data_IF_914007325833
#
_entry.id   IF_914007325833
#
_cell.length_a   1.000
_cell.length_b   1.000
_cell.length_c   1.000
_cell.angle_alpha   90.00
_cell.angle_beta   90.00
_cell.angle_gamma   90.00
#
_symmetry.space_group_name_H-M   'P 1'
#
loop_
_entity.id
_entity.type
_entity.pdbx_description
1 polymer ?
#
# COMPACT_ATOMS: atom_id res chain seq x y z
N UNK A 1 5.00 8.15 -5.81
CA UNK A 1 3.59 6.86 -6.26
C UNK A 1 3.51 7.03 -4.85
N UNK A 2 2.05 6.78 -4.30
CA UNK A 2 1.39 6.07 -2.76
C UNK A 2 0.99 4.17 -3.20
N UNK A 3 1.59 3.87 -2.45
CA UNK A 3 1.76 2.27 -2.46
C UNK A 3 0.45 1.78 -2.13
N UNK A 4 0.08 2.19 -1.55
CA UNK A 4 -1.54 1.78 -1.31
C UNK A 4 -2.49 2.21 -2.43
N UNK A 5 -3.68 1.24 -2.19
CA UNK A 5 -4.63 1.40 -3.21
C UNK A 5 -6.07 2.57 -3.17
N UNK A 6 -6.56 3.14 -4.26
CA UNK A 6 -7.28 3.90 -3.72
C UNK A 6 -8.18 3.23 -3.58
N UNK A 7 -8.71 1.88 -3.50
CA UNK A 7 -9.81 1.61 -2.73
C UNK A 7 -10.04 1.69 -1.47
N UNK A 8 -11.35 1.62 -1.35
CA UNK A 8 -11.70 1.83 0.29
C UNK A 8 -13.04 1.17 0.84
N UNK A 9 -13.22 1.02 2.25
CA UNK A 9 -14.77 0.82 2.60
C UNK A 9 -15.13 1.98 3.22
N UNK A 10 -16.64 2.51 3.57
CA UNK A 10 -16.65 3.58 4.29
C UNK A 10 -17.94 2.85 5.08
N UNK A 11 -17.97 3.06 6.08
CA UNK A 11 -19.45 2.39 7.16
C UNK A 11 -20.20 3.60 7.93
N UNK A 12 -21.39 3.30 7.85
CA UNK A 12 -22.50 4.32 8.24
C UNK A 12 -22.30 4.97 9.71
N UNK A 13 -20.94 4.32 10.35
CA UNK A 13 -21.00 4.22 12.04
C UNK A 13 -19.81 4.98 11.85
N UNK A 14 -19.02 5.43 10.68
CA UNK A 14 -18.15 6.62 10.66
C UNK A 14 -16.55 5.77 10.71
N UNK A 15 -16.39 4.91 10.30
CA UNK A 15 -15.09 4.06 10.09
C UNK A 15 -14.77 4.08 8.59
N UNK A 16 -13.48 4.01 8.40
CA UNK A 16 -12.93 3.93 6.92
C UNK A 16 -11.97 2.99 6.75
N UNK A 17 -11.96 1.99 6.39
CA UNK A 17 -10.97 1.13 6.23
C UNK A 17 -10.03 1.09 4.60
N UNK A 18 -8.94 1.28 4.34
CA UNK A 18 -8.50 1.42 2.93
C UNK A 18 -8.14 -0.15 2.62
N UNK A 19 -8.65 -0.88 1.52
CA UNK A 19 -8.39 -2.00 1.38
C UNK A 19 -7.07 -2.62 0.80
N UNK A 20 -6.42 -3.34 1.25
CA UNK A 20 -5.18 -3.72 0.58
C UNK A 20 -4.78 -4.11 -0.49
N UNK A 21 -3.66 -4.10 -1.06
CA UNK A 21 -3.80 -4.45 -2.31
C UNK A 21 -3.35 -6.18 -2.78
N UNK A 22 -2.50 -6.69 -2.22
CA UNK A 22 -2.35 -7.72 -2.10
C UNK A 22 -3.28 -8.60 -0.81
N UNK A 23 -4.76 -8.90 -1.21
CA UNK A 23 -5.50 -9.82 -0.07
C UNK A 23 -6.70 -10.53 -1.56
N UNK A 24 -6.96 -11.59 -0.70
CA UNK A 24 -8.05 -12.45 -1.10
C UNK A 24 -9.46 -12.23 -1.65
N UNK A 25 -10.46 -10.85 -0.82
CA UNK A 25 -11.70 -10.70 -0.80
C UNK A 25 -11.57 -10.00 -2.25
N UNK A 26 -11.14 -8.97 -2.74
CA UNK A 26 -11.43 -7.84 -3.55
C UNK A 26 -10.31 -8.16 -4.60
N UNK A 27 -10.97 -8.21 -5.85
CA UNK A 27 -10.13 -8.48 -7.19
C UNK A 27 -9.91 -7.02 -7.78
N UNK A 28 -8.45 -6.91 -7.31
CA UNK A 28 -8.38 -5.69 -8.08
C UNK A 28 -7.75 -5.48 -9.30
N UNK A 29 -7.49 -6.48 -10.16
CA UNK A 29 -6.59 -6.87 -11.49
C UNK A 29 -5.20 -6.94 -11.23
N UNK A 30 -4.78 -7.55 -10.48
CA UNK A 30 -3.50 -7.66 -10.49
C UNK A 30 -2.86 -8.87 -11.88
N UNK A 31 -1.67 -8.38 -12.36
CA UNK A 31 -0.62 -9.37 -13.00
C UNK A 31 0.27 -10.85 -12.44
N UNK A 32 0.82 -11.11 -13.22
CA UNK A 32 1.69 -12.21 -12.69
C UNK A 32 3.11 -11.11 -11.76
N UNK A 33 3.18 -10.54 -11.82
CA UNK A 33 4.67 -9.57 -11.47
C UNK A 33 3.30 -8.84 -9.89
N UNK A 34 1.80 -8.98 -9.70
CA UNK A 34 1.55 -8.23 -8.13
C UNK A 34 1.23 -6.91 -8.53
N UNK A 35 1.32 -6.19 -9.87
CA UNK A 35 1.03 -5.05 -10.82
C UNK A 35 -0.36 -5.22 -11.50
N UNK A 36 -0.57 -3.60 -11.84
CA UNK A 36 -1.69 -3.34 -12.65
C UNK A 36 -1.35 -2.66 -13.29
N UNK A 37 -2.20 -1.74 -14.50
CA UNK A 37 -2.39 -0.30 -15.10
C UNK A 37 -3.32 0.41 -14.42
N UNK A 38 -3.28 1.74 -13.73
CA UNK A 38 -4.16 2.45 -13.63
C UNK A 38 -4.74 3.14 -14.96
N UNK A 39 -6.14 4.11 -14.80
CA UNK A 39 -6.77 4.23 -15.31
C UNK A 39 -5.64 5.97 -16.49
N UNK A 40 -4.97 6.13 -15.69
CA UNK A 40 -4.33 6.73 -16.67
C UNK A 40 -2.94 6.65 -17.76
N UNK A 41 -3.04 5.20 -17.74
CA UNK A 41 -1.85 4.35 -18.06
C UNK A 41 -0.52 3.67 -18.04
N UNK A 42 -0.53 3.87 -16.57
CA UNK A 42 0.53 3.83 -15.50
C UNK A 42 0.39 2.29 -14.80
N UNK A 43 1.28 1.67 -15.37
CA UNK A 43 1.69 0.22 -14.67
C UNK A 43 2.70 0.92 -13.18
N UNK A 44 2.28 0.03 -12.36
CA UNK A 44 2.49 0.25 -11.16
C UNK A 44 2.53 -1.32 -10.11
N UNK A 45 3.77 -1.67 -9.31
CA UNK A 45 3.38 -2.95 -8.63
C UNK A 45 3.01 -2.30 -7.16
N UNK A 46 2.48 -3.41 -6.59
CA UNK A 46 1.98 -3.49 -4.75
C UNK A 46 2.81 -4.59 -4.42
N UNK A 47 3.58 -5.55 -4.78
CA UNK A 47 4.19 -6.67 -4.49
C UNK A 47 6.20 -6.81 -5.04
N UNK A 48 6.29 -8.32 -4.94
CA UNK A 48 6.91 -8.43 -5.64
C UNK A 48 7.19 -8.24 -7.00
N UNK A 49 8.05 -7.30 -8.05
CA UNK A 49 8.09 -7.31 -9.71
C UNK A 49 8.86 -8.91 -10.11
N UNK A 50 7.59 -9.94 -9.83
CA UNK A 50 8.53 -11.43 -10.47
C UNK A 50 9.47 -11.49 -11.77
N UNK A 51 8.69 -10.95 -12.26
CA UNK A 51 9.51 -11.24 -13.64
C UNK A 51 10.66 -10.59 -14.16
N UNK A 52 10.52 -9.18 -13.16
CA UNK A 52 11.84 -8.21 -13.44
C UNK A 52 13.42 -9.11 -12.45
N UNK A 53 12.29 -9.90 -11.34
CA UNK A 53 13.39 -10.47 -10.44
C UNK A 53 14.14 -11.54 -10.97
N UNK A 54 13.46 -12.28 -11.76
CA UNK A 54 13.81 -13.46 -12.85
C UNK A 54 14.61 -13.03 -13.48
N UNK A 55 14.36 -11.66 -14.66
CA UNK A 55 15.47 -11.62 -15.45
C UNK A 55 17.02 -11.22 -14.81
N UNK A 56 16.65 -10.84 -13.85
CA UNK A 56 18.62 -10.97 -13.02
C UNK A 56 19.27 -12.13 -13.16
N UNK A 57 20.39 -11.95 -14.35
CA UNK A 57 21.43 -13.17 -14.35
C UNK A 57 22.14 -13.35 -13.17
N UNK A 58 22.21 -12.78 -12.01
CA UNK A 58 22.70 -12.97 -10.87
C UNK A 58 22.11 -14.38 -9.56
N UNK A 59 22.95 -14.70 -9.26
CA UNK A 59 22.33 -15.84 -8.11
C UNK A 59 22.56 -14.78 -6.89
N UNK A 60 22.49 -13.66 -6.72
CA UNK A 60 22.44 -12.61 -5.20
C UNK A 60 21.23 -12.67 -4.70
N UNK A 61 21.30 -12.95 -4.02
CA UNK A 61 19.92 -12.93 -2.87
C UNK A 61 19.44 -11.14 -2.85
N UNK A 62 19.86 -10.63 -3.05
CA UNK A 62 19.30 -9.17 -2.91
C UNK A 62 19.04 -8.62 -4.55
N UNK A 63 18.67 -8.32 -4.87
CA UNK A 63 17.92 -7.82 -6.29
C UNK A 63 17.52 -6.58 -6.34
N UNK A 64 18.05 -5.68 -6.71
CA UNK A 64 18.00 -3.98 -6.67
C UNK A 64 16.74 -3.85 -7.47
N UNK A 65 15.70 -3.42 -7.76
CA UNK A 65 14.27 -3.18 -7.85
C UNK A 65 13.91 -1.69 -8.25
N UNK A 66 14.96 -0.98 -7.57
CA UNK A 66 14.41 0.45 -8.14
C UNK A 66 15.27 1.65 -6.86
N UNK A 67 14.77 2.83 -6.45
CA UNK A 67 14.79 3.59 -6.22
C UNK A 67 13.58 4.55 -5.23
N UNK A 68 13.74 4.58 -4.33
CA UNK A 68 12.90 5.75 -3.37
C UNK A 68 12.68 7.23 -3.56
N UNK A 69 11.54 7.51 -2.98
CA UNK A 69 11.62 9.24 -3.78
C UNK A 69 12.60 10.09 -2.49
N UNK A 70 12.78 9.39 -1.90
CA UNK A 70 13.77 9.93 -0.91
C UNK A 70 15.41 9.26 -1.44
N UNK A 71 15.64 8.70 -2.68
CA UNK A 71 16.86 8.50 -3.24
C UNK A 71 17.15 7.33 -2.43
N UNK A 72 17.14 6.65 -1.49
CA UNK A 72 17.41 5.07 -1.07
C UNK A 72 17.38 3.98 -2.00
N UNK A 73 18.03 3.07 -1.84
CA UNK A 73 17.43 2.33 -3.04
C UNK A 73 16.54 1.28 -2.23
N UNK A 74 15.91 0.41 -3.71
CA UNK A 74 14.44 -0.68 -2.90
C UNK A 74 15.16 -2.03 -3.21
N UNK A 75 15.34 -2.72 -2.48
CA UNK A 75 15.81 -4.17 -3.15
C UNK A 75 14.57 -5.30 -3.14
N UNK A 76 14.71 -6.34 -2.96
CA UNK A 76 14.18 -7.66 -3.19
C UNK A 76 14.91 -8.74 -3.02
N UNK A 77 14.72 -9.42 -1.63
CA UNK A 77 15.52 -10.80 -0.93
C UNK A 77 14.88 -11.87 -1.76
N UNK A 78 15.49 -12.99 -2.71
CA UNK A 78 15.13 -13.83 -2.95
C UNK A 78 14.77 -15.29 -1.95
N UNK A 79 15.92 -15.30 -1.35
CA UNK A 79 15.54 -16.20 0.45
C UNK A 79 14.69 -15.61 1.53
N UNK A 80 14.21 -14.47 1.41
CA UNK A 80 13.35 -14.11 2.74
C UNK A 80 14.19 -13.90 3.44
N UNK A 81 15.69 -13.28 3.89
CA UNK A 81 16.58 -12.89 4.47
C UNK A 81 15.74 -11.97 5.96
N UNK A 82 15.01 -10.98 5.18
CA UNK A 82 14.72 -9.99 5.93
C UNK A 82 13.21 -9.69 6.06
N UNK A 83 12.71 -9.89 7.49
CA UNK A 83 11.97 -10.59 8.13
C UNK A 83 10.81 -9.04 8.22
N UNK A 84 9.58 -8.35 8.02
CA UNK A 84 8.77 -7.50 7.78
C UNK A 84 7.90 -7.96 9.49
N UNK A 85 8.11 -6.67 10.26
CA UNK A 85 8.08 -6.36 11.56
C UNK A 85 6.42 -5.93 11.88
N UNK A 86 5.37 -6.81 10.98
CA UNK A 86 4.04 -6.70 10.80
C UNK A 86 3.42 -7.50 11.32
N UNK A 87 2.36 -7.81 12.27
CA UNK A 87 1.30 -8.89 12.37
C UNK A 87 -0.17 -8.32 12.35
N UNK A 88 -0.86 -9.35 12.44
CA UNK A 88 -2.24 -8.76 12.11
C UNK A 88 -2.84 -8.17 13.45
N UNK A 89 -3.80 -7.58 13.51
CA UNK A 89 -4.31 -7.16 14.80
C UNK A 89 -5.48 -8.36 15.18
N UNK A 90 -5.38 -8.43 16.65
CA UNK A 90 -6.78 -9.18 16.99
C UNK A 90 -7.59 -8.60 17.54
N UNK A 91 -7.95 -7.30 17.53
CA UNK A 91 -9.20 -6.86 17.81
C UNK A 91 -9.70 -6.61 16.97
N UNK A 92 -11.22 -7.17 17.17
CA UNK A 92 -12.22 -7.48 16.53
C UNK A 92 -12.29 -6.00 15.33
N UNK A 93 -13.10 -6.07 14.31
CA UNK A 93 -13.51 -4.83 13.51
C UNK A 93 -14.61 -3.94 13.73
N UNK A 94 -14.76 -3.01 14.28
CA UNK A 94 -16.12 -1.80 14.17
C UNK A 94 -16.54 -1.59 12.59
N UNK A 95 -17.31 -1.09 12.47
CA UNK A 95 -18.53 -0.68 11.14
C UNK A 95 -19.47 -1.77 11.32
N UNK A 96 -20.40 -0.88 10.71
CA UNK A 96 -21.85 -1.19 10.11
C UNK A 96 -22.64 -0.34 9.26
N UNK A 97 -23.07 -0.84 8.46
CA UNK A 97 -23.92 -0.41 6.80
C UNK A 97 -22.19 -0.11 6.02
N UNK A 98 -21.37 -0.52 5.68
CA UNK A 98 -20.40 -0.75 5.36
C UNK A 98 -20.10 -1.35 3.81
N UNK A 99 -19.52 0.25 2.82
CA UNK A 99 -20.22 0.16 1.42
C UNK A 99 -18.37 0.05 1.07
N UNK A 100 -18.26 -0.79 0.27
CA UNK A 100 -17.00 -0.40 -0.65
C UNK A 100 -16.89 0.59 -1.76
N UNK A 101 -15.95 0.90 -2.12
CA UNK A 101 -15.60 1.98 -3.63
C UNK A 101 -15.69 0.85 -4.75
N UNK A 102 -16.00 1.24 -5.67
CA UNK A 102 -16.47 0.57 -7.15
C UNK A 102 -17.67 0.35 -7.24
N UNK A 103 -17.69 -0.44 -8.80
CA UNK A 103 -18.88 -0.41 -9.51
C UNK A 103 -19.69 -1.50 -8.07
N UNK A 104 -21.12 -1.41 -8.53
CA UNK A 104 -22.11 -2.23 -7.64
C UNK A 104 -22.16 -2.33 -5.93
N UNK A 105 -22.22 -1.27 -5.55
CA UNK A 105 -22.18 -1.17 -3.91
C UNK A 105 -22.68 -2.04 -3.52
N UNK A 106 -22.15 -2.38 -2.81
CA UNK A 106 -23.20 -3.60 -1.94
C UNK A 106 -22.90 -3.27 0.07
N UNK A 107 -23.92 -2.94 0.45
CA UNK A 107 -23.81 -2.96 2.64
C UNK A 107 -23.87 -4.14 2.65
N UNK A 108 -23.07 -4.20 3.68
CA UNK A 108 -22.50 -5.23 4.50
C UNK A 108 -22.13 -4.62 6.21
N UNK A 109 -21.59 -5.63 6.87
CA UNK A 109 -21.14 -5.44 8.21
C UNK A 109 -20.01 -5.93 9.04
N UNK A 110 -18.95 -5.13 9.02
CA UNK A 110 -17.69 -5.80 9.62
C UNK A 110 -17.50 -5.93 10.90
N UNK A 111 -18.38 -4.74 11.87
CA UNK A 111 -18.30 -5.10 13.12
C UNK A 111 -18.36 -6.62 13.74
N UNK A 112 -17.11 -6.84 14.75
CA UNK A 112 -17.29 -8.42 14.91
C UNK A 112 -16.30 -9.05 14.47
N UNK A 113 -16.19 -9.26 13.04
CA UNK A 113 -15.15 -9.80 12.03
C UNK A 113 -13.92 -9.74 12.59
N UNK A 114 -12.41 -10.89 12.57
CA UNK A 114 -11.48 -11.14 12.90
C UNK A 114 -10.46 -9.94 11.75
N UNK A 115 -9.74 -9.27 11.74
CA UNK A 115 -8.47 -9.01 11.26
C UNK A 115 -7.68 -10.02 10.56
N UNK A 116 -8.02 -10.01 9.15
CA UNK A 116 -7.74 -11.03 8.15
C UNK A 116 -6.56 -10.37 6.91
N UNK A 117 -6.34 -9.13 6.93
CA UNK A 117 -5.00 -8.34 6.14
C UNK A 117 -6.19 -7.87 4.79
N UNK A 118 -7.46 -7.95 4.61
CA UNK A 118 -7.92 -7.70 3.56
C UNK A 118 -8.37 -5.75 3.54
N UNK A 119 -7.63 -5.44 5.19
CA UNK A 119 -7.68 -3.98 5.25
C UNK A 119 -6.32 -3.48 5.56
N UNK A 120 -5.53 -2.39 5.13
CA UNK A 120 -4.45 -1.79 5.57
C UNK A 120 -4.43 -1.31 7.21
N UNK A 121 -5.36 -1.41 7.42
CA UNK A 121 -5.50 -1.47 9.13
C UNK A 121 -5.62 -2.72 9.90
N UNK A 122 -5.98 -3.81 9.46
CA UNK A 122 -6.07 -4.79 10.06
C UNK A 122 -4.09 -5.29 10.50
N UNK A 123 -2.83 -4.70 9.99
CA UNK A 123 -1.98 -4.96 10.12
C UNK A 123 -1.42 -3.57 11.17
N UNK A 124 -0.51 -4.40 12.05
CA UNK A 124 0.02 -3.98 12.93
C UNK A 124 1.55 -3.62 13.25
N UNK A 125 2.60 -2.48 13.23
CA UNK A 125 3.62 -2.61 13.52
C UNK A 125 4.37 -3.06 14.76
N UNK A 126 5.37 -3.75 15.26
CA UNK A 126 5.63 -4.04 16.18
C UNK A 126 7.18 -4.71 16.25
N UNK A 127 7.86 -3.35 16.57
CA UNK A 127 9.31 -3.51 16.67
C UNK A 127 9.74 -4.62 17.60
N UNK A 128 11.21 -5.36 17.05
CA UNK A 128 11.18 -6.52 17.29
C UNK A 128 10.98 -7.80 17.05
N UNK A 129 9.90 -7.94 15.99
CA UNK A 129 9.91 -9.35 15.92
C UNK A 129 9.91 -10.12 14.66
N UNK A 130 10.72 -8.43 13.69
CA UNK A 130 11.36 -8.66 12.72
C UNK A 130 12.54 -8.10 12.15
N UNK A 131 13.41 -7.62 11.17
CA UNK A 131 14.27 -7.15 10.82
C UNK A 131 14.15 -5.77 9.93
N UNK A 132 12.99 -5.60 9.87
CA UNK A 132 12.54 -4.42 8.66
C UNK A 132 11.41 -3.36 10.16
N UNK A 133 12.36 -2.55 9.60
CA UNK A 133 11.55 -1.21 10.44
C UNK A 133 9.94 -0.69 9.77
N UNK A 134 9.43 0.00 10.59
CA UNK A 134 7.93 0.32 10.01
C UNK A 134 7.60 0.71 8.60
N UNK A 135 8.91 1.38 8.02
CA UNK A 135 9.19 1.14 6.67
C UNK A 135 9.07 0.77 5.98
N UNK A 136 9.12 -0.47 6.24
CA UNK A 136 9.82 -1.76 5.41
C UNK A 136 11.26 -1.63 5.30
N UNK A 137 11.94 -1.40 5.92
CA UNK A 137 13.64 -0.71 5.49
C UNK A 137 14.57 -1.43 6.55
N UNK A 138 15.81 -1.15 6.53
CA UNK A 138 17.10 -1.70 7.18
C UNK A 138 17.95 -1.20 6.87
N UNK A 139 19.58 -1.47 7.75
CA UNK A 139 21.01 -1.31 7.40
C UNK A 139 21.62 -1.99 6.51
N UNK A 140 22.00 -2.34 5.35
CA UNK A 140 22.92 -3.08 5.04
C UNK A 140 24.56 -2.27 4.59
N UNK A 141 25.21 -3.01 5.17
CA UNK A 141 26.86 -1.87 4.97
C UNK A 141 26.60 -0.33 5.30
N UNK A 142 26.13 -0.46 6.27
CA UNK A 142 26.21 1.24 6.65
C UNK A 142 25.06 1.90 5.75
N UNK A 143 24.66 1.63 5.10
CA UNK A 143 23.79 2.28 3.98
C UNK A 143 21.66 1.66 4.32
N UNK A 144 21.24 2.63 4.40
CA UNK A 144 19.71 2.36 4.79
C UNK A 144 18.94 2.72 3.19
N UNK A 145 18.18 0.99 2.78
CA UNK A 145 17.52 0.70 2.16
C UNK A 145 16.18 0.38 2.33
N UNK A 146 15.17 -0.14 1.73
CA UNK A 146 14.29 -0.32 1.63
C UNK A 146 13.87 -2.14 0.97
N UNK A 147 13.48 -2.96 1.35
CA UNK A 147 13.15 -3.98 1.40
C UNK A 147 11.59 -4.16 0.63
N UNK A 148 10.99 -4.70 -0.16
CA UNK A 148 10.35 -5.95 -0.67
C UNK A 148 10.66 -6.99 -0.04
N UNK A 149 9.06 -7.53 0.52
CA UNK A 149 8.81 -8.61 0.72
C UNK A 149 7.67 -9.52 0.74
N UNK A 150 7.58 -10.79 0.66
CA UNK A 150 6.43 -11.42 0.04
C UNK A 150 5.24 -11.57 1.17
N UNK A 151 5.49 -10.86 2.77
CA UNK A 151 4.92 -10.89 3.31
C UNK A 151 4.51 -9.53 3.54
N UNK A 152 3.22 -8.89 4.08
CA UNK A 152 2.78 -7.27 4.00
C UNK A 152 3.95 -6.57 5.25
N UNK A 153 4.42 -5.27 4.73
CA UNK A 153 3.51 -4.42 4.25
C UNK A 153 3.76 -4.75 2.53
N UNK A 154 4.45 -5.93 1.98
CA UNK A 154 5.00 -5.96 0.56
C UNK A 154 5.45 -5.20 -0.14
N UNK A 155 5.71 -3.86 0.06
CA UNK A 155 6.19 -2.63 -0.36
C UNK A 155 6.25 -1.47 0.44
N UNK A 156 7.42 -0.91 0.57
CA UNK A 156 7.63 0.13 1.55
C UNK A 156 6.42 1.16 1.77
N UNK A 157 5.58 1.60 2.79
CA UNK A 157 5.01 2.08 3.16
C UNK A 157 5.36 3.55 3.64
N UNK A 158 6.54 4.29 3.89
CA UNK A 158 7.08 5.52 4.26
C UNK A 158 8.19 6.05 3.49
N UNK A 159 8.37 6.95 3.51
CA UNK A 159 10.00 7.82 3.35
C UNK A 159 10.75 7.87 4.87
N UNK A 160 12.17 7.68 4.72
CA UNK A 160 12.72 7.63 5.69
C UNK A 160 13.89 8.89 5.81
N UNK A 161 14.46 9.30 4.09
CA UNK A 161 15.21 10.45 4.16
C UNK A 161 14.07 11.42 3.82
N UNK A 162 14.70 12.48 3.82
CA UNK A 162 14.14 14.12 2.81
C UNK A 162 13.88 13.49 1.49
N UNK A 163 12.98 14.14 1.10
CA UNK A 163 12.01 14.79 -0.17
C UNK A 163 11.19 15.42 -0.36
N UNK A 164 11.23 16.03 -1.47
CA UNK A 164 10.06 16.72 -1.96
C UNK A 164 8.68 16.42 -2.67
N UNK A 165 7.73 17.00 -2.00
CA UNK A 165 6.61 16.27 -2.46
C UNK A 165 6.18 17.07 -3.07
N UNK A 166 5.81 16.61 -4.64
CA UNK A 166 5.42 17.40 -5.77
C UNK A 166 3.95 17.17 -5.75
N UNK A 167 3.15 17.88 -4.93
CA UNK A 167 1.32 18.13 -5.41
C UNK A 167 1.27 18.45 -6.68
N UNK A 168 0.49 17.79 -7.91
CA UNK A 168 -0.07 18.16 -8.63
C UNK A 168 -1.25 18.83 -7.99
N UNK A 169 -1.66 20.42 -8.05
CA UNK A 169 -2.53 20.89 -7.40
C UNK A 169 -3.61 20.46 -8.27
N UNK A 170 -4.81 20.03 -6.83
CA UNK A 170 -6.09 20.85 -7.26
C UNK A 170 -6.57 21.36 -8.03
N UNK A 171 -7.28 21.06 -9.03
CA UNK A 171 -8.17 22.36 -9.48
C UNK A 171 -8.76 23.44 -8.49
N UNK A 172 -8.84 24.33 -8.89
CA UNK A 172 -9.45 25.17 -7.53
C UNK A 172 -11.48 25.10 -7.43
N UNK A 173 -11.51 24.66 -6.31
CA UNK A 173 -13.26 24.56 -6.25
C UNK A 173 -13.91 25.42 -7.33
N UNK A 174 -15.10 24.86 -7.53
CA UNK A 174 -15.88 25.93 -8.50
C UNK A 174 -16.34 26.92 -7.54
N UNK A 175 -15.98 28.25 -8.21
CA UNK A 175 -16.76 29.29 -8.01
C UNK A 175 -18.15 28.89 -7.83
N UNK A 176 -18.52 29.20 -6.89
CA UNK A 176 -19.92 29.18 -6.83
C UNK A 176 -20.79 30.64 -7.50
N UNK A 177 -22.02 30.18 -7.86
CA UNK A 177 -22.66 31.27 -8.67
C UNK A 177 -22.72 32.01 -8.01
N UNK A 178 -22.01 33.29 -8.58
CA UNK A 178 -22.42 34.91 -8.34
C UNK A 178 -23.76 35.01 -7.94
N UNK A 179 -24.30 35.95 -7.20
CA UNK A 179 -25.46 36.49 -6.62
C UNK A 179 -26.06 37.55 -7.71
N UNK A 180 -27.05 36.90 -8.86
CA UNK A 180 -27.75 37.86 -9.56
C UNK A 180 -28.25 39.13 -8.63
N UNK A 181 -27.64 40.00 -8.87
CA UNK A 181 -28.47 41.40 -8.48
C UNK A 181 -29.74 40.94 -9.54
N UNK A 182 -31.03 41.26 -7.80
CA UNK A 182 -32.12 42.35 -8.66
C UNK A 182 -32.43 43.58 -8.75
N UNK A 183 -33.37 43.86 -10.05
CA UNK A 183 -33.27 44.71 -10.74
C UNK A 183 -33.37 45.94 -9.48
#
# INVERSE_FOLDING_TARGET
YEPGTAESVSCGTGEFFRIEALQEVYNLGFDVNNAHVQPTGKYHYHGVPKLLVEAYASDDDLKHVGFAADGYLIYYSRSGAYQPSYLLSKTLRTGENCVASGPNPRIFNLAGTLPDGTYTSDWQYKEEIGDLDQCNGTSIDGQYVYIITDGYPYIPRCLNGEFTHISKGSPPPPRGPRPRGRP
#
